data_IF_653196413396
#
_entry.id   IF_653196413396
#
_cell.length_a   1.000
_cell.length_b   1.000
_cell.length_c   1.000
_cell.angle_alpha   90.00
_cell.angle_beta   90.00
_cell.angle_gamma   90.00
#
_symmetry.space_group_name_H-M   'P 1'
#
loop_
_entity.id
_entity.type
_entity.pdbx_description
1 polymer ?
#
# COMPACT_ATOMS: atom_id res chain seq x y z
N UNK A 1 30.07 -22.33 8.88
CA UNK A 1 28.96 -21.22 8.39
C UNK A 1 30.00 -20.70 7.03
N UNK A 2 29.46 -20.73 5.83
CA UNK A 2 30.40 -19.63 4.40
C UNK A 2 29.71 -18.65 4.54
N UNK A 3 30.20 -17.70 4.56
CA UNK A 3 29.72 -16.29 4.12
C UNK A 3 29.00 -16.30 3.12
N UNK A 4 27.83 -15.46 3.03
CA UNK A 4 26.75 -15.70 1.63
C UNK A 4 27.57 -14.86 0.89
N UNK A 5 28.11 -15.20 -0.73
CA UNK A 5 28.86 -14.75 -1.44
C UNK A 5 27.99 -14.77 -2.80
N UNK A 6 27.54 -13.72 -3.10
CA UNK A 6 26.77 -13.19 -4.25
C UNK A 6 28.00 -12.18 -5.27
N UNK A 7 27.35 -13.19 -6.64
CA UNK A 7 28.70 -12.33 -7.88
C UNK A 7 27.60 -11.26 -8.52
N UNK A 8 27.67 -10.54 -8.74
CA UNK A 8 26.64 -9.11 -9.26
C UNK A 8 27.14 -8.57 -10.29
N UNK A 9 27.13 -8.34 -11.84
CA UNK A 9 27.26 -7.49 -12.68
C UNK A 9 27.10 -6.60 -13.05
N UNK A 10 27.86 -5.08 -13.13
CA UNK A 10 27.13 -3.91 -13.01
C UNK A 10 27.58 -3.77 -14.96
N UNK A 11 26.17 -3.89 -15.78
CA UNK A 11 26.12 -3.87 -17.73
C UNK A 11 27.23 -2.35 -17.72
N UNK A 12 26.89 -1.52 -16.96
CA UNK A 12 27.40 -0.12 -17.54
C UNK A 12 27.91 0.36 -16.58
N UNK A 13 29.10 2.12 -16.36
CA UNK A 13 29.90 2.68 -15.55
C UNK A 13 28.50 3.49 -14.85
N UNK A 14 27.90 3.93 -15.36
CA UNK A 14 26.85 5.19 -14.86
C UNK A 14 25.86 5.03 -13.94
N UNK A 15 25.91 3.52 -13.69
CA UNK A 15 25.00 2.20 -12.94
C UNK A 15 25.74 2.21 -11.24
N UNK A 16 27.09 1.99 -11.60
CA UNK A 16 28.12 2.13 -10.33
C UNK A 16 27.99 3.47 -9.51
N UNK A 17 27.91 4.44 -10.60
CA UNK A 17 27.67 5.74 -10.31
C UNK A 17 26.19 6.18 -9.42
N UNK A 18 25.31 5.82 -9.66
CA UNK A 18 24.04 5.94 -9.24
C UNK A 18 23.77 5.35 -7.93
N UNK A 19 24.40 3.91 -7.96
CA UNK A 19 24.44 3.08 -6.60
C UNK A 19 25.20 4.28 -5.62
N UNK A 20 26.67 4.04 -5.92
CA UNK A 20 27.15 5.02 -4.99
C UNK A 20 26.32 5.70 -4.62
N UNK A 21 25.94 6.69 -5.33
CA UNK A 21 25.29 8.16 -5.15
C UNK A 21 23.56 7.81 -4.01
N UNK A 22 22.75 6.71 -4.51
CA UNK A 22 21.51 5.95 -4.43
C UNK A 22 21.27 4.71 -4.11
N UNK A 23 22.34 3.82 -3.36
CA UNK A 23 22.30 2.82 -3.42
C UNK A 23 21.00 2.33 -2.75
N UNK A 24 19.91 2.82 -2.03
CA UNK A 24 18.45 2.39 -1.92
C UNK A 24 17.72 2.23 -2.92
N UNK A 25 17.69 3.53 -3.83
CA UNK A 25 16.75 3.46 -4.99
C UNK A 25 17.61 2.58 -6.30
N UNK A 26 18.72 3.36 -6.50
CA UNK A 26 19.35 2.59 -7.80
C UNK A 26 19.71 1.52 -8.02
N UNK A 27 20.00 0.20 -6.93
CA UNK A 27 20.05 -0.98 -6.61
C UNK A 27 18.76 -1.41 -7.65
N UNK A 28 17.61 -1.48 -6.89
CA UNK A 28 16.69 -1.84 -6.92
C UNK A 28 15.95 -1.71 -8.58
N UNK A 29 16.12 -0.41 -9.55
CA UNK A 29 15.60 -0.12 -10.77
C UNK A 29 17.31 -0.27 -10.82
N UNK A 30 18.14 -0.42 -11.25
CA UNK A 30 19.46 -0.81 -12.31
C UNK A 30 19.20 -2.66 -12.16
N UNK A 31 18.39 -3.48 -10.80
CA UNK A 31 17.82 -4.54 -11.45
C UNK A 31 16.58 -5.14 -12.06
N UNK A 32 15.49 -3.84 -12.10
CA UNK A 32 14.31 -4.04 -12.73
C UNK A 32 14.94 -3.74 -14.04
N UNK A 33 15.45 -2.92 -14.95
CA UNK A 33 15.95 -2.39 -15.78
C UNK A 33 17.12 -3.52 -16.78
N UNK A 34 17.69 -3.87 -15.55
CA UNK A 34 18.63 -5.43 -16.26
C UNK A 34 20.06 -4.69 -16.31
N UNK A 35 20.26 -3.38 -15.85
CA UNK A 35 21.58 -3.04 -16.01
C UNK A 35 22.38 -3.26 -14.69
N UNK A 36 21.78 -4.34 -13.69
CA UNK A 36 22.76 -5.14 -12.62
C UNK A 36 21.62 -6.64 -12.67
N UNK A 37 22.57 -7.44 -12.76
CA UNK A 37 22.42 -9.29 -13.07
C UNK A 37 22.99 -9.31 -11.53
N UNK A 38 22.22 -10.70 -11.59
CA UNK A 38 22.87 -11.63 -10.29
C UNK A 38 23.43 -12.75 -11.07
N UNK A 39 24.68 -13.43 -10.90
CA UNK A 39 25.64 -14.20 -11.84
C UNK A 39 26.08 -15.37 -10.94
N UNK A 40 26.12 -16.23 -11.23
CA UNK A 40 27.24 -17.62 -10.86
C UNK A 40 26.73 -18.32 -10.12
N UNK A 41 24.89 -18.50 -10.46
CA UNK A 41 24.11 -19.65 -9.49
C UNK A 41 23.89 -18.77 -8.42
N UNK A 42 23.93 -17.54 -7.51
CA UNK A 42 23.40 -16.84 -7.06
C UNK A 42 21.57 -16.49 -7.07
N UNK A 43 20.95 -16.58 -6.17
CA UNK A 43 19.95 -16.00 -6.54
C UNK A 43 19.32 -14.31 -6.00
N UNK A 44 18.71 -13.96 -6.34
CA UNK A 44 18.23 -12.82 -6.13
C UNK A 44 17.79 -12.00 -4.67
N UNK A 45 17.28 -13.76 -3.89
CA UNK A 45 17.05 -13.75 -2.68
C UNK A 45 18.54 -13.66 -2.09
N UNK A 46 19.29 -13.99 -2.31
CA UNK A 46 21.02 -13.98 -1.84
C UNK A 46 21.22 -12.61 -1.58
N UNK A 47 21.48 -11.87 -2.65
CA UNK A 47 21.60 -10.55 -2.92
C UNK A 47 20.84 -9.69 -1.98
N UNK A 48 19.61 -9.63 -1.64
CA UNK A 48 18.59 -9.36 -0.84
C UNK A 48 19.27 -9.21 0.31
N UNK A 49 19.49 -10.76 0.96
CA UNK A 49 19.90 -10.82 2.18
C UNK A 49 20.96 -10.18 2.17
N UNK A 50 21.69 -10.92 1.79
CA UNK A 50 23.28 -9.63 1.83
C UNK A 50 23.22 -8.27 1.68
N UNK A 51 22.40 -7.40 1.01
CA UNK A 51 22.36 -6.01 0.77
C UNK A 51 21.64 -5.53 2.50
N UNK A 52 20.38 -6.55 2.78
CA UNK A 52 18.91 -6.41 3.91
C UNK A 52 20.42 -6.05 5.60
N UNK A 53 20.96 -7.60 5.13
CA UNK A 53 22.05 -7.48 6.33
C UNK A 53 22.92 -6.35 7.03
N UNK A 54 23.35 -5.43 5.52
CA UNK A 54 24.23 -4.87 5.54
C UNK A 54 23.39 -2.76 5.16
N UNK A 55 22.46 -3.10 5.37
CA UNK A 55 21.83 -1.79 5.30
C UNK A 55 22.84 -0.78 5.94
N UNK A 56 22.57 -1.15 7.39
CA UNK A 56 23.55 0.03 8.39
C UNK A 56 25.12 0.83 7.98
N UNK A 57 25.19 -0.46 7.51
CA UNK A 57 26.86 0.59 6.94
C UNK A 57 27.10 1.55 5.68
N UNK A 58 25.49 1.14 5.21
CA UNK A 58 25.35 1.94 3.61
C UNK A 58 24.54 3.33 4.92
N UNK A 59 24.18 3.38 5.49
CA UNK A 59 23.31 4.42 6.07
C UNK A 59 24.73 5.40 6.99
N UNK A 60 25.61 4.84 7.52
CA UNK A 60 26.84 5.21 7.97
C UNK A 60 27.66 6.09 7.00
N UNK A 61 27.79 5.86 5.41
CA UNK A 61 28.70 6.36 4.84
C UNK A 61 28.09 8.03 4.32
N UNK A 62 28.90 9.06 4.80
CA UNK A 62 29.29 10.36 4.75
C UNK A 62 28.32 10.56 3.85
N UNK A 63 28.61 10.35 2.35
CA UNK A 63 27.73 10.77 1.02
C UNK A 63 26.58 10.36 1.09
N UNK A 64 25.68 9.30 2.02
CA UNK A 64 24.15 9.52 2.13
C UNK A 64 24.32 10.20 3.33
N UNK A 65 24.83 10.15 4.42
CA UNK A 65 24.11 11.46 5.21
C UNK A 65 23.97 12.75 4.50
N UNK A 66 25.34 13.29 4.02
CA UNK A 66 24.83 14.96 3.35
C UNK A 66 23.86 14.76 2.31
N UNK A 67 23.68 13.94 1.54
CA UNK A 67 22.49 13.56 1.07
C UNK A 67 21.11 13.93 1.41
N UNK A 68 20.56 12.52 2.47
CA UNK A 68 19.81 13.07 3.61
C UNK A 68 19.35 14.22 4.41
N UNK A 69 20.52 15.07 4.73
CA UNK A 69 20.49 16.23 5.12
C UNK A 69 20.44 17.19 4.32
N UNK A 70 20.53 17.39 2.90
CA UNK A 70 20.46 17.96 1.17
C UNK A 70 18.55 17.99 1.80
N UNK A 71 18.43 16.39 1.34
CA UNK A 71 16.92 15.95 0.69
C UNK A 71 15.90 16.18 1.78
N UNK A 72 16.26 16.54 2.82
CA UNK A 72 15.67 17.25 3.96
C UNK A 72 14.76 18.64 4.25
N UNK A 73 15.61 19.55 3.18
CA UNK A 73 15.32 20.77 2.40
C UNK A 73 14.13 20.85 1.25
N UNK A 74 14.91 19.81 0.54
CA UNK A 74 13.40 19.39 -0.76
C UNK A 74 12.08 18.61 -0.12
N UNK A 75 12.09 17.88 0.67
CA UNK A 75 11.11 17.00 1.23
C UNK A 75 9.66 17.87 1.39
N UNK A 76 9.81 19.23 1.83
CA UNK A 76 8.35 20.12 1.75
C UNK A 76 7.53 20.18 0.12
N UNK A 77 8.61 19.81 -1.00
CA UNK A 77 8.13 20.18 -2.54
C UNK A 77 7.80 18.73 -3.10
N UNK A 78 8.57 17.66 -2.83
CA UNK A 78 8.03 16.29 -3.24
C UNK A 78 7.00 16.04 -2.16
N UNK A 79 6.61 16.18 -1.18
CA UNK A 79 5.41 15.89 -0.60
C UNK A 79 4.42 16.95 -0.89
N UNK A 80 4.44 17.75 -1.37
CA UNK A 80 3.44 18.53 -2.60
C UNK A 80 2.44 17.51 -3.14
N UNK A 81 1.38 16.69 -3.06
CA UNK A 81 0.49 16.04 -3.56
C UNK A 81 -0.74 16.60 -3.88
N UNK A 82 -1.00 17.47 -5.12
CA UNK A 82 -2.45 17.79 -5.33
C UNK A 82 -3.19 16.82 -5.80
N UNK A 83 -4.47 17.20 -5.89
CA UNK A 83 -5.36 15.83 -6.06
C UNK A 83 -5.79 15.32 -7.44
N UNK A 84 -4.36 16.08 -8.65
CA UNK A 84 -4.53 15.40 -9.94
C UNK A 84 -2.68 14.48 -9.62
N UNK A 85 -2.34 14.69 -8.62
CA UNK A 85 -0.78 14.03 -8.39
C UNK A 85 -1.21 12.69 -7.92
N UNK A 86 -2.05 12.79 -6.76
CA UNK A 86 -2.53 11.48 -6.53
C UNK A 86 -2.81 10.70 -7.11
N UNK A 87 -3.96 11.20 -7.68
CA UNK A 87 -4.67 10.29 -8.71
C UNK A 87 -3.31 9.37 -9.83
N UNK A 88 -2.86 10.18 -10.05
CA UNK A 88 -1.57 9.66 -10.92
C UNK A 88 -0.72 8.93 -10.70
N UNK A 89 0.36 9.04 -9.14
CA UNK A 89 0.40 8.29 -8.48
C UNK A 89 0.07 6.84 -8.43
N UNK A 90 -0.92 6.48 -7.14
CA UNK A 90 -1.97 5.69 -7.54
C UNK A 90 -2.54 4.51 -8.56
N UNK A 91 -2.51 5.88 -9.68
CA UNK A 91 -2.95 4.39 -10.94
C UNK A 91 -1.71 3.77 -11.09
N UNK A 92 -0.12 4.50 -11.42
CA UNK A 92 0.78 4.28 -11.45
C UNK A 92 1.09 3.04 -10.47
N UNK A 93 0.80 3.06 -9.07
CA UNK A 93 1.09 1.59 -8.27
C UNK A 93 0.37 0.36 -8.85
N UNK A 94 -1.14 0.84 -9.02
CA UNK A 94 -2.14 -0.17 -9.33
C UNK A 94 -2.30 -0.57 -10.87
N UNK A 95 -1.90 0.29 -11.28
CA UNK A 95 -1.87 -0.18 -13.04
C UNK A 95 -1.54 -1.68 -13.36
N UNK A 96 -0.56 -1.91 -12.69
CA UNK A 96 0.24 -3.28 -12.52
C UNK A 96 -1.04 -4.43 -12.69
N UNK A 97 -0.93 -5.38 -13.32
CA UNK A 97 -2.07 -6.50 -14.27
C UNK A 97 -2.15 -7.38 -12.74
N UNK A 98 -3.49 -7.40 -12.79
CA UNK A 98 -4.35 -8.46 -11.32
C UNK A 98 -3.58 -9.47 -11.50
N UNK A 99 -2.99 -9.97 -12.65
CA UNK A 99 -2.25 -11.05 -12.32
C UNK A 99 -1.11 -10.95 -11.37
N UNK A 100 -0.02 -10.07 -11.39
CA UNK A 100 0.24 -10.28 -10.46
C UNK A 100 0.21 -9.78 -9.12
N UNK A 101 -0.87 -9.16 -8.80
CA UNK A 101 -1.30 -9.17 -7.02
C UNK A 101 -2.13 -10.54 -6.90
N UNK A 102 -2.95 -11.46 -7.65
CA UNK A 102 -3.70 -12.85 -7.65
C UNK A 102 -2.00 -13.99 -7.35
N UNK A 103 -0.87 -13.64 -7.67
CA UNK A 103 0.75 -14.08 -6.87
C UNK A 103 0.80 -14.56 -5.44
N UNK A 104 0.44 -13.37 -5.12
CA UNK A 104 0.83 -13.36 -3.48
C UNK A 104 -0.01 -12.60 -2.42
N UNK A 105 -1.19 -11.73 -3.12
CA UNK A 105 -2.54 -11.59 -1.74
C UNK A 105 -2.96 -12.70 -1.72
N UNK A 106 -4.10 -12.24 -0.72
CA UNK A 106 -5.09 -14.14 -0.50
C UNK A 106 -6.52 -13.56 -1.45
N UNK A 107 -7.28 -14.31 -1.22
CA UNK A 107 -8.45 -14.55 -2.47
C UNK A 107 -9.22 -13.29 -2.63
N UNK A 108 -9.47 -12.54 -1.22
CA UNK A 108 -9.76 -11.12 -0.67
C UNK A 108 -9.13 -10.29 -1.62
N UNK A 109 -7.84 -10.42 -2.05
CA UNK A 109 -7.17 -8.92 -2.29
C UNK A 109 -6.40 -8.42 -1.25
N UNK A 110 -6.69 -8.19 -0.33
CA UNK A 110 -6.41 -7.76 0.49
C UNK A 110 -4.86 -7.17 0.85
N UNK A 111 -4.44 -6.18 0.05
CA UNK A 111 -2.81 -5.22 -0.25
C UNK A 111 -2.58 -4.41 1.72
N UNK A 112 -2.96 -5.03 2.34
CA UNK A 112 -2.55 -4.70 3.45
C UNK A 112 -2.11 -5.65 4.84
N UNK A 113 -1.05 -5.53 5.95
CA UNK A 113 -0.90 -6.17 6.77
C UNK A 113 -1.54 -7.56 7.56
N UNK A 114 -1.75 -8.79 7.23
CA UNK A 114 -2.57 -9.82 8.16
C UNK A 114 -2.65 -9.63 9.38
N UNK A 115 -3.98 -9.55 10.12
CA UNK A 115 -3.72 -10.54 11.29
C UNK A 115 -3.49 -11.35 12.07
N UNK A 116 -2.01 -11.84 12.30
CA UNK A 116 -1.63 -13.64 12.51
C UNK A 116 -1.94 -13.44 13.94
N UNK A 117 -3.01 -14.16 14.57
CA UNK A 117 -3.32 -14.45 15.78
C UNK A 117 -2.36 -16.24 16.63
N UNK A 118 -1.92 -16.51 15.32
CA UNK A 118 -1.04 -18.03 15.37
C UNK A 118 0.11 -17.92 14.29
N UNK A 119 1.43 -18.36 15.01
CA UNK A 119 2.49 -18.69 14.02
C UNK A 119 1.90 -19.50 12.85
N UNK A 120 0.68 -20.73 13.21
CA UNK A 120 0.29 -21.00 11.80
C UNK A 120 -0.50 -20.94 10.97
N UNK A 121 -1.37 -19.38 11.33
CA UNK A 121 -2.07 -19.27 10.50
C UNK A 121 -1.57 -18.86 8.96
N UNK A 122 -2.80 -19.49 8.50
CA UNK A 122 -2.33 -19.27 6.85
C UNK A 122 -2.77 -17.26 6.30
N UNK A 123 -2.23 -16.93 5.36
CA UNK A 123 -2.60 -15.91 4.79
C UNK A 123 -4.25 -15.68 4.92
N UNK A 124 -4.88 -16.28 4.35
CA UNK A 124 -6.44 -16.28 3.67
C UNK A 124 -6.75 -15.82 5.81
N UNK A 125 -6.95 -16.69 6.85
CA UNK A 125 -6.65 -16.64 8.07
C UNK A 125 -6.50 -15.29 8.39
N UNK A 126 -5.07 -15.03 8.03
CA UNK A 126 -4.98 -13.47 8.98
C UNK A 126 -5.37 -12.40 8.41
N UNK A 127 -5.73 -12.62 7.14
CA UNK A 127 -6.65 -11.70 6.57
C UNK A 127 -7.96 -11.69 7.02
N UNK A 128 -8.81 -12.63 7.15
CA UNK A 128 -10.10 -12.59 7.43
C UNK A 128 -10.06 -12.40 9.01
N UNK A 129 -9.14 -12.63 9.95
CA UNK A 129 -8.61 -12.12 11.04
C UNK A 129 -8.30 -10.35 11.45
N UNK A 130 -8.08 -10.33 10.29
CA UNK A 130 -7.58 -8.71 10.28
C UNK A 130 -8.91 -7.91 10.11
N UNK A 131 -9.83 -7.85 9.50
CA UNK A 131 -11.28 -7.47 9.07
C UNK A 131 -12.27 -7.82 10.20
N UNK A 132 -11.87 -9.27 10.77
CA UNK A 132 -13.10 -9.33 12.04
C UNK A 132 -12.17 -8.28 13.27
N UNK A 133 -11.20 -8.02 13.33
CA UNK A 133 -10.81 -7.13 14.17
C UNK A 133 -10.84 -5.44 14.12
N UNK A 134 -10.88 -4.87 12.64
CA UNK A 134 -11.65 -3.80 12.43
C UNK A 134 -12.53 -3.33 12.27
N UNK A 135 -13.22 -4.39 11.91
CA UNK A 135 -15.19 -4.53 12.17
C UNK A 135 -15.50 -4.18 14.05
N UNK A 136 -14.74 -4.81 14.55
CA UNK A 136 -14.50 -5.27 16.49
C UNK A 136 -14.60 -3.53 16.74
N UNK A 137 -13.33 -2.80 16.07
CA UNK A 137 -13.22 -1.27 16.99
C UNK A 137 -14.15 -0.52 16.19
N UNK A 138 -14.52 -1.13 14.93
CA UNK A 138 -15.83 0.05 14.23
C UNK A 138 -16.85 0.00 15.30
N UNK A 139 -17.95 -0.81 16.21
CA UNK A 139 -18.86 -0.62 16.37
C UNK A 139 -19.83 -0.71 16.24
N UNK A 140 -19.93 -1.87 14.87
CA UNK A 140 -20.92 -1.37 14.22
C UNK A 140 -22.56 -2.34 14.83
N UNK A 141 -22.77 -1.63 15.98
CA UNK A 141 -23.66 -2.53 16.88
C UNK A 141 -25.21 -2.82 16.30
N UNK A 142 -25.45 -2.42 15.12
CA UNK A 142 -26.81 -2.37 14.41
C UNK A 142 -26.71 -2.43 12.73
N UNK A 143 -27.32 -2.99 12.03
CA UNK A 143 -27.67 -2.71 10.66
C UNK A 143 -27.92 -1.36 10.49
N UNK A 144 -27.80 -1.47 9.05
CA UNK A 144 -28.14 0.56 8.41
C UNK A 144 -26.87 1.54 8.91
N UNK A 145 -25.75 1.26 9.40
CA UNK A 145 -24.81 2.19 9.69
C UNK A 145 -24.19 2.61 8.56
N UNK A 146 -23.83 3.78 8.10
CA UNK A 146 -23.39 4.45 7.62
C UNK A 146 -21.79 4.56 7.30
N UNK A 147 -21.23 3.60 6.98
CA UNK A 147 -19.75 3.19 6.93
C UNK A 147 -19.27 3.81 6.11
N UNK A 148 -18.01 4.53 6.28
CA UNK A 148 -16.60 5.07 4.75
C UNK A 148 -15.43 4.13 4.98
N UNK A 149 -15.38 3.51 4.06
CA UNK A 149 -13.60 3.21 3.66
C UNK A 149 -13.09 3.92 3.22
N UNK A 150 -12.16 4.49 3.84
CA UNK A 150 -10.86 5.50 2.83
C UNK A 150 -10.06 4.90 2.28
N UNK A 151 -9.68 4.21 0.80
CA UNK A 151 -8.56 3.23 0.39
C UNK A 151 -8.90 2.36 0.41
N UNK A 152 -10.67 1.87 -0.21
CA UNK A 152 -11.14 1.07 -0.32
C UNK A 152 -10.64 -0.62 -1.01
N UNK A 153 -9.44 -0.23 -1.70
CA UNK A 153 -8.63 -1.35 -2.79
C UNK A 153 -9.50 -1.88 -3.54
N UNK A 154 -9.67 -3.24 -3.63
CA UNK A 154 -10.51 -3.97 -4.61
C UNK A 154 -11.64 -4.23 -3.36
N UNK A 155 -12.49 -3.55 -2.54
CA UNK A 155 -13.45 -3.63 -1.91
C UNK A 155 -13.56 -4.66 -0.63
N UNK A 156 -12.64 -5.69 -0.50
CA UNK A 156 -12.82 -6.61 0.54
C UNK A 156 -13.37 -6.26 1.58
N UNK A 157 -13.05 -5.24 2.09
CA UNK A 157 -13.01 -5.44 3.49
C UNK A 157 -14.25 -4.80 3.38
N UNK A 158 -14.73 -3.44 2.35
CA UNK A 158 -16.42 -2.98 2.75
C UNK A 158 -17.58 -3.81 2.56
N UNK A 159 -17.29 -5.12 1.98
CA UNK A 159 -18.08 -6.18 1.80
C UNK A 159 -18.22 -7.23 2.82
N UNK A 160 -16.83 -7.24 3.72
CA UNK A 160 -16.65 -7.84 5.04
C UNK A 160 -17.89 -7.40 5.32
N UNK A 161 -17.88 -6.13 5.98
CA UNK A 161 -18.46 -4.99 6.82
C UNK A 161 -20.04 -5.31 6.99
N UNK A 162 -20.39 -5.41 5.50
CA UNK A 162 -21.86 -5.85 5.32
C UNK A 162 -22.40 -6.78 5.93
N UNK A 163 -21.33 -7.84 4.91
CA UNK A 163 -21.90 -9.21 5.39
C UNK A 163 -22.08 -9.72 6.82
N UNK A 164 -21.02 -9.25 7.55
CA UNK A 164 -21.25 -9.33 9.20
C UNK A 164 -21.87 -8.84 9.88
N UNK A 165 -22.01 -7.21 9.70
CA UNK A 165 -22.87 -5.91 10.15
C UNK A 165 -24.40 -5.43 9.58
N UNK A 166 -24.32 -6.22 8.66
CA UNK A 166 -25.53 -5.22 7.75
C UNK A 166 -25.27 -3.77 7.56
N UNK A 167 -24.11 -3.50 7.97
CA UNK A 167 -23.46 -2.24 7.38
C UNK A 167 -23.94 -1.58 6.29
N UNK A 168 -24.11 -0.49 5.86
CA UNK A 168 -24.17 0.48 4.81
C UNK A 168 -22.99 1.26 4.39
N UNK A 169 -22.28 0.81 3.30
CA UNK A 169 -20.62 1.02 2.60
C UNK A 169 -20.34 1.76 1.74
N UNK A 170 -19.68 2.99 2.37
CA UNK A 170 -19.48 3.63 1.25
C UNK A 170 -17.67 3.41 1.03
N UNK A 171 -17.31 2.58 0.15
CA UNK A 171 -16.00 2.78 -0.20
C UNK A 171 -15.57 3.96 -1.56
N UNK A 172 -13.87 4.46 -1.19
CA UNK A 172 -13.38 5.28 -1.71
C UNK A 172 -12.05 4.67 -2.07
N UNK A 173 -11.89 5.02 -3.43
CA UNK A 173 -10.70 4.39 -4.42
C UNK A 173 -10.03 5.37 -5.36
N UNK A 174 -9.14 5.62 -5.62
CA UNK A 174 -8.29 6.70 -6.89
C UNK A 174 -8.05 5.38 -8.11
N UNK A 175 -7.64 4.05 -7.72
CA UNK A 175 -7.41 3.39 -8.81
C UNK A 175 -9.11 2.82 -9.37
N UNK A 176 -9.03 3.14 -10.73
CA UNK A 176 -10.19 2.68 -11.98
C UNK A 176 -10.55 1.23 -11.28
N UNK A 177 -9.17 0.19 -12.07
CA UNK A 177 -8.85 -1.03 -11.63
C UNK A 177 -9.63 -1.69 -10.99
N UNK A 178 -9.47 -1.39 -9.15
CA UNK A 178 -10.13 -1.74 -8.20
C UNK A 178 -11.43 -1.23 -7.80
N UNK A 179 -11.87 0.01 -8.42
CA UNK A 179 -13.35 0.35 -8.22
C UNK A 179 -14.27 -0.47 -9.28
N UNK A 180 -13.78 -0.70 -10.44
CA UNK A 180 -14.76 -1.66 -11.42
C UNK A 180 -14.98 -3.24 -10.75
N UNK A 181 -13.34 -3.07 -10.37
CA UNK A 181 -13.22 -5.23 -9.91
C UNK A 181 -14.17 -5.18 -8.05
N UNK A 182 -14.77 -3.81 -7.68
CA UNK A 182 -14.70 -4.22 -6.01
C UNK A 182 -16.30 -3.96 -6.58
N UNK A 183 -17.11 -2.99 -7.47
CA UNK A 183 -18.37 -2.77 -8.00
C UNK A 183 -19.14 -4.09 -8.42
N UNK A 184 -18.56 -5.25 -9.32
CA UNK A 184 -18.38 -6.10 -10.22
C UNK A 184 -18.77 -7.22 -8.98
N UNK A 185 -17.91 -7.41 -7.91
CA UNK A 185 -18.32 -7.89 -6.29
C UNK A 185 -19.35 -7.69 -6.07
N UNK A 186 -19.83 -6.54 -5.60
CA UNK A 186 -21.35 -6.19 -5.61
C UNK A 186 -22.05 -6.69 -6.15
N UNK A 187 -21.63 -6.27 -7.23
CA UNK A 187 -23.07 -6.94 -8.58
C UNK A 187 -23.73 -8.40 -8.49
N UNK A 188 -22.05 -9.20 -8.46
CA UNK A 188 -22.26 -10.59 -8.16
C UNK A 188 -23.10 -10.95 -7.13
N UNK A 189 -23.08 -10.50 -5.91
CA UNK A 189 -23.49 -10.55 -4.57
C UNK A 189 -24.67 -10.61 -4.12
N UNK A 190 -25.00 -9.30 -5.66
CA UNK A 190 -26.47 -8.51 -5.30
C UNK A 190 -26.47 -8.04 -3.75
N UNK A 191 -25.46 -7.02 -3.57
CA UNK A 191 -25.38 -6.03 -2.30
C UNK A 191 -25.02 -4.43 -3.09
N UNK A 192 -25.44 -4.09 -3.95
CA UNK A 192 -25.27 -2.81 -4.73
C UNK A 192 -25.98 -1.47 -4.36
N UNK A 193 -27.20 -1.94 -3.64
CA UNK A 193 -27.73 -1.08 -2.92
C UNK A 193 -27.42 -0.49 -1.83
N UNK A 194 -26.19 -1.71 -0.64
CA UNK A 194 -25.86 -1.44 0.38
C UNK A 194 -24.16 -1.00 0.84
N UNK A 195 -23.80 -1.67 -1.10
CA UNK A 195 -22.01 -1.47 -0.29
C UNK A 195 -22.29 -0.76 -2.05
N UNK A 196 -21.31 0.57 -1.99
CA UNK A 196 -20.63 1.09 -3.44
C UNK A 196 -19.41 1.06 -3.22
N UNK A 197 -18.83 1.35 -4.27
CA UNK A 197 -17.61 2.12 -4.70
C UNK A 197 -17.47 3.17 -5.48
N UNK A 198 -16.77 4.36 -5.19
CA UNK A 198 -16.57 5.39 -5.77
C UNK A 198 -14.92 5.43 -6.28
N UNK A 199 -15.24 6.29 -7.40
CA UNK A 199 -13.86 6.60 -8.09
C UNK A 199 -13.26 8.44 -7.56
N UNK A 200 -13.27 7.97 -6.11
CA UNK A 200 -12.99 9.74 -5.24
C UNK A 200 -11.97 9.76 -4.12
N UNK A 201 -11.32 11.29 -4.68
CA UNK A 201 -10.50 11.42 -3.87
C UNK A 201 -11.58 11.80 -2.46
N UNK A 202 -11.12 11.46 -0.70
CA UNK A 202 -11.84 11.82 0.15
C UNK A 202 -11.60 13.14 0.40
N UNK A 203 -10.96 13.93 0.17
CA UNK A 203 -10.97 15.17 0.63
C UNK A 203 -12.40 15.66 -0.39
N UNK A 204 -12.82 15.13 -1.18
CA UNK A 204 -14.06 15.67 -1.96
C UNK A 204 -15.53 15.35 -1.84
N UNK A 205 -14.94 13.96 -0.94
CA UNK A 205 -16.25 13.46 0.12
C UNK A 205 -17.15 14.57 0.96
N UNK A 206 -18.31 14.56 1.12
CA UNK A 206 -19.42 15.44 1.96
C UNK A 206 -20.14 14.18 2.80
N UNK A 207 -20.90 13.58 2.07
CA UNK A 207 -21.62 12.99 2.91
C UNK A 207 -21.50 12.48 4.36
N UNK A 208 -22.27 12.40 5.78
CA UNK A 208 -21.95 12.12 7.01
C UNK A 208 -21.94 10.68 6.77
N UNK A 209 -21.51 9.98 8.11
CA UNK A 209 -21.10 8.87 8.01
C UNK A 209 -21.31 8.68 9.60
N UNK A 210 -21.82 7.33 10.09
CA UNK A 210 -21.18 6.76 11.31
C UNK A 210 -20.11 6.11 12.11
N UNK A 211 -19.65 5.76 11.05
CA UNK A 211 -18.06 5.16 10.97
C UNK A 211 -17.33 5.24 9.67
N UNK A 212 -15.79 5.74 10.30
CA UNK A 212 -15.15 5.68 8.86
C UNK A 212 -14.25 5.04 9.47
N UNK A 213 -13.08 4.21 8.42
CA UNK A 213 -12.11 3.22 8.35
C UNK A 213 -11.33 3.76 7.08
N UNK A 214 -9.99 3.48 7.69
CA UNK A 214 -8.92 4.01 6.65
C UNK A 214 -7.89 2.91 6.78
N UNK A 215 -7.46 2.01 6.05
CA UNK A 215 -6.39 1.20 6.21
C UNK A 215 -5.45 0.88 4.70
N UNK A 216 -4.09 1.25 5.28
CA UNK A 216 -2.68 0.94 4.23
C UNK A 216 -2.93 2.22 3.06
N UNK A 217 -3.57 3.21 3.60
CA UNK A 217 -3.52 4.54 2.93
C UNK A 217 -2.98 5.76 3.67
N UNK A 218 -3.23 5.85 4.93
CA UNK A 218 -2.86 7.22 5.32
C UNK A 218 -1.19 7.17 5.95
N UNK A 219 -0.42 6.16 5.18
CA UNK A 219 0.66 6.41 4.92
C UNK A 219 1.08 7.24 3.30
N UNK A 220 0.31 7.27 2.43
CA UNK A 220 0.60 8.32 1.68
C UNK A 220 0.32 9.88 1.97
N UNK A 221 -0.70 9.64 2.81
CA UNK A 221 -1.31 11.18 2.96
C UNK A 221 -0.25 12.32 3.34
N UNK A 222 1.06 11.84 3.76
CA UNK A 222 2.15 12.75 4.09
C UNK A 222 1.91 13.63 5.39
N UNK A 223 3.05 13.33 6.51
CA UNK A 223 3.14 14.68 7.66
C UNK A 223 2.31 15.69 7.49
N UNK A 224 2.76 15.98 6.56
CA UNK A 224 2.03 18.09 6.47
C UNK A 224 0.53 17.75 6.12
N UNK A 225 0.00 17.08 5.61
CA UNK A 225 -1.66 16.80 5.52
C UNK A 225 -1.98 15.92 6.62
N UNK A 226 -1.80 15.60 7.80
CA UNK A 226 -2.00 14.75 8.92
C UNK A 226 -3.16 15.69 8.96
N UNK A 227 -2.79 16.85 9.53
CA UNK A 227 -3.91 18.01 9.89
C UNK A 227 -5.28 17.87 9.52
N UNK A 228 -5.31 18.30 8.11
CA UNK A 228 -6.27 18.50 6.74
C UNK A 228 -7.19 16.92 6.61
N UNK A 229 -5.78 15.95 6.74
CA UNK A 229 -6.67 14.62 6.64
C UNK A 229 -8.06 13.79 7.84
N UNK A 230 -7.39 14.77 9.48
CA UNK A 230 -7.95 14.44 10.54
C UNK A 230 -9.37 15.39 10.59
N UNK A 231 -9.17 16.40 10.22
CA UNK A 231 -10.11 17.36 10.29
C UNK A 231 -11.08 17.20 9.60
N UNK A 232 -10.69 16.72 7.85
CA UNK A 232 -12.00 15.75 7.10
C UNK A 232 -12.25 14.90 7.79
N UNK A 233 -12.26 13.87 8.14
CA UNK A 233 -12.57 12.92 8.61
C UNK A 233 -13.10 13.53 9.88
N UNK A 234 -13.10 14.02 10.60
CA UNK A 234 -13.74 14.99 11.78
C UNK A 234 -15.32 15.51 10.85
N UNK A 235 -14.99 15.75 9.90
CA UNK A 235 -16.34 16.93 9.36
C UNK A 235 -17.28 15.97 8.58
N UNK A 236 -16.70 14.48 8.47
CA UNK A 236 -17.77 13.41 7.87
C UNK A 236 -18.53 12.89 9.04
N UNK A 237 -17.75 12.82 10.24
CA UNK A 237 -18.64 11.95 11.39
C UNK A 237 -19.70 13.35 12.11
#
# INVERSE_FOLDING_TARGET
NQDPSVTIRLHNRSVSRKIALNPRLAVGEAYMDGSLTVEDGGSIYDFLDLTGSNLHVLDALTIVRIRNWLSGWTRPLQQHNPLGVARKNVAHHYDLSDDLFDLFLDSDRQYSCGYFDSQNSTLEQAQKAKKRHLASKLILDKPGLKTLDIGSGWGGLGIYLHQETGANVTGLTLSKEQQKYAEKRTQDLQIQGDVRFLLQDYRRETNLYDRIVSVGMFEHVGIKHYGEFFNKVGSLL
#
